data_IF_375223899150
#
_entry.id   IF_375223899150
#
_cell.length_a   1.000
_cell.length_b   1.000
_cell.length_c   1.000
_cell.angle_alpha   90.00
_cell.angle_beta   90.00
_cell.angle_gamma   90.00
#
_symmetry.space_group_name_H-M   'P 1'
#
loop_
_entity.id
_entity.type
_entity.pdbx_description
1 polymer ?
#
# COMPACT_ATOMS: atom_id res chain seq x y z
N UNK A 1 -27.18 -13.72 12.53
CA UNK A 1 -25.87 -12.74 13.06
C UNK A 1 -24.96 -12.20 12.32
N UNK A 2 -24.57 -10.81 12.50
CA UNK A 2 -23.71 -9.42 12.00
C UNK A 2 -22.87 -9.51 11.92
N UNK A 3 -21.93 -9.48 11.00
CA UNK A 3 -20.35 -9.72 10.75
C UNK A 3 -20.22 -8.16 10.28
N UNK A 4 -19.27 -7.86 11.20
CA UNK A 4 -18.72 -6.34 11.10
C UNK A 4 -17.79 -6.24 9.77
N UNK A 5 -18.08 -5.41 8.74
CA UNK A 5 -16.79 -5.43 7.94
C UNK A 5 -15.58 -5.91 8.11
N UNK A 6 -15.26 -5.26 9.28
CA UNK A 6 -13.94 -5.54 9.95
C UNK A 6 -13.65 -7.13 10.24
N UNK A 7 -14.49 -7.65 10.26
CA UNK A 7 -14.62 -9.34 10.55
C UNK A 7 -14.57 -9.82 9.09
N UNK A 8 -15.24 -9.13 8.04
CA UNK A 8 -15.03 -9.66 6.78
C UNK A 8 -13.53 -9.65 6.27
N UNK A 9 -13.03 -8.23 6.35
CA UNK A 9 -11.39 -8.26 5.95
C UNK A 9 -11.04 -8.89 6.09
N UNK A 10 -10.52 -9.84 7.20
CA UNK A 10 -9.78 -11.06 7.54
C UNK A 10 -10.06 -12.10 6.43
N UNK A 11 -11.04 -12.40 5.80
CA UNK A 11 -11.38 -13.31 4.92
C UNK A 11 -11.48 -12.45 3.09
N UNK A 12 -11.27 -11.30 3.19
CA UNK A 12 -11.71 -10.60 2.07
C UNK A 12 -10.02 -10.12 1.73
N UNK A 13 -9.85 -10.65 -0.08
CA UNK A 13 -8.70 -10.56 -0.32
C UNK A 13 -8.40 -8.85 -1.37
N UNK A 14 -9.42 -7.99 -0.88
CA UNK A 14 -9.49 -6.68 -0.88
C UNK A 14 -9.72 -6.20 -0.15
N UNK A 15 -8.99 -5.31 0.96
CA UNK A 15 -9.17 -4.27 1.37
C UNK A 15 -9.42 -2.38 1.03
N UNK A 16 -9.92 -1.91 1.69
CA UNK A 16 -9.87 -0.27 1.30
C UNK A 16 -8.38 -0.34 2.57
N UNK A 17 -7.58 1.07 1.57
CA UNK A 17 -6.35 1.49 2.25
C UNK A 17 -6.29 2.85 2.32
N UNK A 18 -6.09 3.48 2.96
CA UNK A 18 -5.38 4.99 3.40
C UNK A 18 -4.10 5.43 2.62
N UNK A 19 -3.69 5.61 1.80
CA UNK A 19 -2.70 6.04 1.29
C UNK A 19 -2.00 7.39 1.68
N UNK A 20 -1.33 7.67 2.85
CA UNK A 20 -0.56 9.00 2.88
C UNK A 20 0.63 9.38 2.50
N UNK A 21 0.85 10.58 1.62
CA UNK A 21 2.48 10.94 1.58
C UNK A 21 2.48 12.59 1.79
N UNK A 22 3.64 12.70 1.68
CA UNK A 22 4.01 14.04 1.79
C UNK A 22 3.06 15.10 1.30
N UNK A 23 2.18 15.79 1.02
CA UNK A 23 1.12 16.92 0.61
C UNK A 23 0.24 16.26 0.12
N UNK A 24 -0.06 14.83 -0.04
CA UNK A 24 -1.00 14.15 -0.52
C UNK A 24 -1.32 13.08 0.27
N UNK A 25 -2.84 12.87 0.44
CA UNK A 25 -3.18 11.75 1.33
C UNK A 25 -4.73 11.20 0.29
N UNK A 26 -5.50 9.93 0.78
CA UNK A 26 -6.60 9.65 0.16
C UNK A 26 -7.02 8.11 -0.27
N UNK A 27 -7.79 7.60 -0.05
CA UNK A 27 -8.18 6.35 -0.46
C UNK A 27 -7.98 5.56 -2.01
N UNK A 28 -8.43 4.16 -1.49
CA UNK A 28 -7.84 3.49 -2.26
C UNK A 28 -8.07 1.99 -1.90
N UNK A 29 -8.36 0.72 -3.34
CA UNK A 29 -8.46 -0.47 -2.88
C UNK A 29 -6.88 -1.24 -2.66
N UNK A 30 -6.56 -2.25 -2.03
CA UNK A 30 -5.29 -2.70 -2.18
C UNK A 30 -5.80 -4.50 -1.58
N UNK A 31 -5.37 -5.30 -2.53
CA UNK A 31 -5.28 -6.75 -2.23
C UNK A 31 -5.19 -7.68 -3.34
N UNK A 32 -4.85 -8.67 -2.65
CA UNK A 32 -4.46 -10.38 -3.61
C UNK A 32 -4.73 -11.62 -3.37
N UNK A 33 -4.55 -12.31 -3.87
CA UNK A 33 -4.69 -13.55 -3.77
C UNK A 33 -4.16 -14.71 -3.04
N UNK A 34 -4.34 -15.31 -1.96
CA UNK A 34 -3.97 -15.95 -0.95
C UNK A 34 -2.72 -17.32 -1.50
N UNK A 35 -3.19 -17.47 -2.45
CA UNK A 35 -1.99 -18.58 -3.56
C UNK A 35 -1.24 -17.60 -4.25
N UNK A 36 -1.25 -16.24 -4.60
CA UNK A 36 -0.68 -15.79 -5.34
C UNK A 36 0.39 -14.46 -5.20
N UNK A 37 1.97 -14.88 -4.74
CA UNK A 37 2.93 -13.43 -4.00
C UNK A 37 2.52 -12.29 -4.69
N UNK A 38 1.08 -11.79 -4.84
CA UNK A 38 0.88 -10.59 -5.22
C UNK A 38 -0.44 -9.92 -5.34
N UNK A 39 -0.66 -8.85 -4.74
CA UNK A 39 -1.39 -7.71 -4.59
C UNK A 39 -1.44 -6.83 -5.51
N UNK A 40 -2.85 -5.98 -5.64
CA UNK A 40 -2.48 -5.55 -6.64
C UNK A 40 -3.48 -3.71 -5.92
N UNK A 41 -3.21 -2.67 -6.97
CA UNK A 41 -4.04 -1.60 -6.41
C UNK A 41 -5.06 -1.55 -7.12
N UNK A 42 -5.90 -0.46 -6.86
CA UNK A 42 -7.17 -0.34 -7.57
C UNK A 42 -6.82 1.20 -8.66
N UNK A 43 -6.33 0.57 -9.75
CA UNK A 43 -6.07 1.73 -11.27
C UNK A 43 -7.37 2.18 -11.62
N UNK A 44 -6.96 3.47 -11.86
CA UNK A 44 -7.90 4.64 -13.01
C UNK A 44 -7.98 4.47 -13.78
N UNK A 45 -8.78 5.00 -14.99
CA UNK A 45 -8.77 5.04 -16.34
C UNK A 45 -6.94 5.72 -16.78
N UNK A 46 -6.25 6.06 -16.41
CA UNK A 46 -5.26 6.76 -17.00
C UNK A 46 -4.16 4.87 -16.10
N UNK A 47 -4.51 4.36 -15.72
CA UNK A 47 -3.60 3.16 -15.59
C UNK A 47 -2.60 3.19 -14.45
N UNK A 48 -3.09 4.31 -13.90
CA UNK A 48 -2.25 4.88 -12.75
C UNK A 48 -3.14 4.52 -11.29
N UNK A 49 -3.01 4.46 -10.02
CA UNK A 49 -3.19 4.20 -8.33
C UNK A 49 -4.55 5.42 -8.40
N UNK A 50 -5.77 4.72 -8.43
CA UNK A 50 -6.47 5.58 -7.93
C UNK A 50 -6.47 6.12 -6.46
N UNK A 51 -7.15 7.69 -6.33
CA UNK A 51 -6.66 7.90 -5.04
C UNK A 51 -7.97 8.80 -5.14
N UNK A 52 -8.89 8.10 -4.16
CA UNK A 52 -10.45 9.17 -3.86
C UNK A 52 -9.88 10.12 -2.45
N UNK A 53 -10.81 11.25 -2.49
CA UNK A 53 -11.04 12.30 -1.51
C UNK A 53 -11.17 11.78 0.05
N UNK A 54 -12.21 10.82 -0.21
CA UNK A 54 -13.35 9.90 1.03
C UNK A 54 -13.45 8.70 0.67
N UNK A 55 -13.93 7.80 1.42
CA UNK A 55 -14.17 6.70 1.30
C UNK A 55 -15.98 6.62 0.50
N UNK A 56 -16.55 7.92 0.67
CA UNK A 56 -17.28 8.10 -0.29
C UNK A 56 -17.24 8.14 -1.66
N UNK A 57 -16.56 8.94 -2.09
CA UNK A 57 -16.19 9.33 -3.56
C UNK A 57 -15.44 7.51 -4.10
N UNK A 58 -14.52 6.71 -2.85
CA UNK A 58 -13.97 5.76 -3.39
C UNK A 58 -15.14 4.84 -4.02
N UNK A 59 -16.36 4.67 -3.13
CA UNK A 59 -17.23 3.84 -3.79
C UNK A 59 -18.38 4.55 -4.97
N UNK A 60 -18.47 5.58 -4.95
CA UNK A 60 -18.62 6.48 -6.17
C UNK A 60 -18.03 6.07 -6.99
N UNK A 61 -17.01 6.11 -7.44
CA UNK A 61 -15.69 5.68 -8.08
C UNK A 61 -15.63 4.65 -8.56
N UNK A 62 -15.42 3.40 -7.66
CA UNK A 62 -15.67 2.24 -8.15
C UNK A 62 -16.99 1.86 -8.94
N UNK A 63 -18.01 2.12 -8.44
CA UNK A 63 -19.56 1.81 -9.29
C UNK A 63 -19.20 2.29 -10.93
N UNK A 64 -18.66 3.76 -10.91
CA UNK A 64 -18.67 4.47 -12.43
C UNK A 64 -17.46 4.03 -13.20
N UNK A 65 -16.75 3.30 -12.59
CA UNK A 65 -15.38 3.43 -13.31
C UNK A 65 -14.80 1.79 -13.37
N UNK A 66 -15.39 0.78 -12.63
CA UNK A 66 -15.05 -0.62 -11.99
C UNK A 66 -13.66 -0.30 -11.10
N UNK A 67 -13.82 -1.81 -11.09
CA UNK A 67 -12.45 -2.11 -10.49
C UNK A 67 -10.79 -2.76 -10.91
N UNK A 68 -11.18 -2.92 -11.96
CA UNK A 68 -9.98 -3.13 -12.95
C UNK A 68 -9.76 -4.81 -12.43
N UNK A 69 -8.45 -5.33 -12.31
CA UNK A 69 -7.82 -6.98 -12.02
C UNK A 69 -8.85 -7.16 -10.55
N UNK A 70 -8.82 -5.99 -9.77
CA UNK A 70 -9.42 -6.19 -8.52
C UNK A 70 -11.04 -7.33 -8.31
N UNK A 71 -11.95 -6.95 -9.25
CA UNK A 71 -13.31 -7.23 -9.65
C UNK A 71 -13.16 -9.08 -9.44
N UNK A 72 -12.05 -9.51 -9.64
CA UNK A 72 -11.58 -10.78 -9.90
C UNK A 72 -11.49 -11.64 -8.41
N UNK A 73 -11.31 -10.48 -7.69
CA UNK A 73 -10.60 -11.02 -6.10
C UNK A 73 -11.77 -11.34 -5.32
N UNK A 74 -11.92 -12.36 -4.27
CA UNK A 74 -13.09 -12.49 -3.10
C UNK A 74 -13.02 -11.21 -2.33
N UNK A 75 -14.05 -10.68 -2.38
CA UNK A 75 -14.75 -9.29 -1.39
C UNK A 75 -14.56 -7.86 -2.20
N UNK A 76 -13.94 -8.03 -3.24
CA UNK A 76 -14.54 -7.22 -4.29
C UNK A 76 -16.03 -6.71 -4.27
N UNK A 77 -17.19 -7.37 -4.33
CA UNK A 77 -18.33 -7.23 -4.82
C UNK A 77 -18.85 -6.69 -2.95
N UNK A 78 -18.28 -7.36 -2.23
CA UNK A 78 -19.01 -6.76 -0.70
C UNK A 78 -18.23 -5.00 -0.34
N UNK A 79 -17.12 -4.60 -0.94
CA UNK A 79 -16.09 -3.78 -0.78
C UNK A 79 -17.13 -2.78 -1.58
N UNK A 80 -17.66 -2.74 -2.77
CA UNK A 80 -18.61 -2.30 -4.02
C UNK A 80 -19.81 -1.79 -3.45
N UNK A 81 -20.58 -3.00 -2.55
CA UNK A 81 -22.17 -2.85 -2.09
C UNK A 81 -22.31 -2.87 -1.06
N UNK A 82 -21.16 -2.72 0.24
CA UNK A 82 -21.29 -1.97 1.84
C UNK A 82 -22.18 -0.86 1.97
N UNK A 83 -23.14 -1.03 2.28
CA UNK A 83 -23.59 0.17 2.88
C UNK A 83 -23.16 0.50 4.35
N UNK A 84 -21.92 -0.02 4.82
CA UNK A 84 -21.76 0.02 5.93
C UNK A 84 -20.55 1.36 5.40
N UNK A 85 -20.61 2.75 6.31
CA UNK A 85 -19.64 4.02 6.22
C UNK A 85 -18.17 3.28 6.21
N UNK A 86 -17.80 3.48 5.49
CA UNK A 86 -16.21 3.36 5.33
C UNK A 86 -15.62 4.52 6.14
N UNK A 87 -15.17 4.45 7.44
CA UNK A 87 -15.20 5.54 7.94
C UNK A 87 -13.10 5.54 8.33
N UNK A 88 -12.78 6.60 8.53
CA UNK A 88 -10.95 6.62 7.92
C UNK A 88 -10.32 6.14 9.47
N UNK A 89 -11.45 5.64 10.49
CA UNK A 89 -10.42 5.14 11.67
C UNK A 89 -10.58 3.88 11.35
N UNK A 90 -11.78 2.92 10.41
CA UNK A 90 -11.61 1.71 9.99
C UNK A 90 -10.56 1.15 9.24
N UNK A 91 -9.83 1.97 8.60
CA UNK A 91 -9.30 1.77 7.36
C UNK A 91 -8.15 2.00 7.26
N UNK A 92 -7.61 0.38 6.96
CA UNK A 92 -5.30 0.87 7.17
C UNK A 92 -4.87 1.69 6.37
N UNK A 93 -3.82 2.30 7.04
CA UNK A 93 -3.28 3.97 6.65
C UNK A 93 -2.00 3.03 6.14
N UNK A 94 -1.55 3.43 4.89
CA UNK A 94 0.03 3.37 4.44
C UNK A 94 0.97 4.69 4.52
N UNK A 95 1.72 4.64 5.21
CA UNK A 95 2.01 6.12 5.66
C UNK A 95 3.12 6.06 5.34
N UNK A 96 4.01 6.72 4.37
CA UNK A 96 4.73 6.70 3.82
C UNK A 96 5.85 8.00 4.53
N UNK A 97 4.78 9.47 5.24
CA UNK A 97 5.18 10.26 5.88
C UNK A 97 6.06 9.73 7.82
N UNK A 98 5.08 8.54 7.53
CA UNK A 98 5.67 8.24 8.95
C UNK A 98 6.83 6.96 8.48
N UNK A 99 6.49 6.61 8.30
CA UNK A 99 7.76 5.48 7.86
C UNK A 99 9.02 6.34 6.97
N UNK A 100 8.95 7.41 6.52
CA UNK A 100 10.38 7.92 6.13
C UNK A 100 10.83 9.23 7.74
N UNK A 101 9.98 9.42 8.24
CA UNK A 101 10.28 10.09 9.00
C UNK A 101 10.71 9.54 10.29
N UNK A 102 10.24 8.17 10.81
CA UNK A 102 10.73 6.65 11.56
C UNK A 102 12.48 6.39 10.78
N UNK A 103 12.76 6.06 9.62
CA UNK A 103 14.34 6.36 9.39
C UNK A 103 14.86 6.70 9.29
N UNK A 104 14.33 8.35 9.32
CA UNK A 104 15.59 9.78 9.46
C UNK A 104 15.73 9.45 11.09
N UNK A 105 15.14 9.08 11.52
CA UNK A 105 15.27 8.96 12.81
C UNK A 105 16.62 8.21 13.36
N UNK A 106 16.54 7.37 12.52
CA UNK A 106 17.75 6.07 13.41
C UNK A 106 17.17 4.63 13.41
N UNK A 107 18.11 3.77 13.40
CA UNK A 107 17.50 2.15 13.47
C UNK A 107 16.57 1.77 14.03
N UNK A 108 16.88 2.90 15.74
CA UNK A 108 16.29 2.11 17.08
C UNK A 108 14.15 2.74 16.57
N UNK A 109 14.41 3.61 16.07
CA UNK A 109 13.01 4.40 15.31
C UNK A 109 12.27 3.70 14.22
N UNK A 110 13.31 3.22 13.40
CA UNK A 110 12.99 2.08 12.09
C UNK A 110 12.60 0.89 12.60
N UNK A 111 12.84 0.12 13.75
CA UNK A 111 12.95 -1.26 14.62
C UNK A 111 11.07 -0.55 15.06
N UNK A 112 11.52 0.12 15.82
CA UNK A 112 9.60 0.72 16.55
C UNK A 112 8.63 0.79 15.69
N UNK A 113 8.73 1.14 14.24
CA UNK A 113 8.04 1.28 13.05
C UNK A 113 7.84 0.20 12.19
N UNK A 114 8.69 -0.87 12.58
CA UNK A 114 9.11 -1.95 11.24
C UNK A 114 7.74 -2.74 10.18
N UNK A 115 6.64 -2.45 11.00
CA UNK A 115 5.38 -2.77 10.47
C UNK A 115 4.35 -2.04 9.69
N UNK A 116 5.13 -0.12 10.24
CA UNK A 116 4.72 0.65 8.95
C UNK A 116 5.58 0.62 7.53
N UNK A 117 6.65 0.73 8.30
CA UNK A 117 7.84 0.54 7.26
C UNK A 117 7.91 -0.30 5.72
N UNK A 118 7.74 -1.72 6.80
CA UNK A 118 7.54 -2.92 5.62
C UNK A 118 5.67 -2.98 4.61
N UNK A 119 5.12 -2.25 5.29
CA UNK A 119 3.96 -2.02 4.74
C UNK A 119 4.00 -1.49 3.70
N UNK A 120 4.44 0.03 3.58
CA UNK A 120 5.38 0.94 2.88
C UNK A 120 6.03 0.00 1.76
N UNK A 121 7.24 -0.68 2.16
CA UNK A 121 7.87 -1.34 1.01
C UNK A 121 6.99 -2.05 0.29
N UNK A 122 6.08 -3.49 1.46
CA UNK A 122 5.55 -4.37 0.18
C UNK A 122 4.60 -4.00 -0.74
N UNK A 123 3.69 -2.45 -0.10
CA UNK A 123 3.03 -2.00 -1.63
C UNK A 123 3.89 -1.31 -2.93
N UNK A 124 4.80 -0.48 -2.49
CA UNK A 124 5.59 -0.45 -3.42
C UNK A 124 6.40 -1.22 -4.19
N UNK A 125 6.56 -2.40 -3.59
CA UNK A 125 6.78 -4.01 -4.18
C UNK A 125 6.12 -4.17 -5.47
N UNK A 126 4.25 -3.86 -4.57
CA UNK A 126 3.10 -4.53 -5.50
C UNK A 126 2.90 -3.72 -6.60
N UNK A 127 2.71 -2.60 -6.42
CA UNK A 127 2.93 -1.45 -7.76
C UNK A 127 4.03 -1.75 -8.43
N UNK A 128 5.02 -2.09 -7.91
CA UNK A 128 6.15 -2.26 -8.79
C UNK A 128 6.21 -3.31 -9.79
N UNK A 129 5.67 -4.38 -9.35
CA UNK A 129 5.08 -5.59 -9.78
C UNK A 129 3.82 -5.76 -10.84
N UNK A 130 2.88 -4.72 -10.13
CA UNK A 130 1.96 -4.59 -11.08
C UNK A 130 2.15 -3.61 -12.53
N UNK A 131 2.97 -2.26 -12.11
CA UNK A 131 3.68 -1.75 -13.75
C UNK A 131 4.79 -2.23 -14.64
N UNK A 132 5.27 -3.55 -13.92
CA UNK A 132 6.63 -4.22 -14.46
C UNK A 132 7.55 -3.24 -14.34
N UNK A 133 7.89 -2.84 -13.25
CA UNK A 133 9.10 -1.72 -13.06
C UNK A 133 10.10 -2.05 -12.17
N UNK A 134 11.17 -3.29 -13.57
CA UNK A 134 12.08 -3.80 -13.16
C UNK A 134 13.03 -3.46 -12.30
N UNK A 135 13.35 -2.00 -12.67
CA UNK A 135 14.39 -1.66 -12.03
C UNK A 135 14.15 -0.85 -10.47
N UNK A 136 12.74 -0.87 -10.40
CA UNK A 136 12.29 -0.41 -8.82
C UNK A 136 12.31 -1.61 -7.99
N UNK A 137 11.78 -2.86 -8.58
CA UNK A 137 12.38 -4.23 -8.06
C UNK A 137 13.81 -4.91 -7.96
N UNK A 138 14.40 -4.13 -8.86
CA UNK A 138 16.01 -4.81 -8.67
C UNK A 138 16.71 -3.71 -6.91
N UNK A 139 15.90 -2.69 -7.02
CA UNK A 139 16.81 -1.76 -5.97
C UNK A 139 16.15 -1.69 -4.73
N UNK A 140 14.81 -3.05 -4.62
CA UNK A 140 14.09 -3.62 -3.68
C UNK A 140 14.63 -4.75 -3.27
N UNK A 141 15.36 -5.80 -4.58
CA UNK A 141 15.77 -7.01 -4.26
C UNK A 141 17.01 -7.40 -4.41
N UNK A 142 18.42 -6.51 -4.97
CA UNK A 142 19.62 -6.80 -4.75
C UNK A 142 20.32 -6.72 -3.68
N UNK A 143 21.16 -8.06 -3.53
CA UNK A 143 22.00 -7.75 -2.17
C UNK A 143 22.95 -6.63 -2.09
N UNK A 144 23.18 -6.00 -1.30
CA UNK A 144 23.41 -4.58 -0.12
C UNK A 144 22.99 -3.44 -0.82
N UNK A 145 21.96 -3.19 -1.65
CA UNK A 145 20.73 -2.19 -1.62
C UNK A 145 20.24 -1.76 0.35
N UNK A 146 20.01 -0.34 -0.04
CA UNK A 146 19.81 -0.05 1.44
C UNK A 146 18.62 -0.45 1.92
N UNK A 147 17.68 -0.58 1.05
CA UNK A 147 16.15 -0.66 1.10
C UNK A 147 15.84 -2.07 1.29
N UNK A 148 16.86 -3.23 0.86
CA UNK A 148 16.81 -4.15 1.23
C UNK A 148 17.28 -4.76 2.74
N UNK A 149 18.82 -4.30 2.79
CA UNK A 149 18.91 -4.16 4.02
C UNK A 149 18.02 -3.40 5.24
N UNK A 150 17.17 -2.52 5.28
CA UNK A 150 16.38 -2.04 6.10
C UNK A 150 15.29 -3.10 6.38
N UNK A 151 14.84 -4.12 5.05
CA UNK A 151 14.14 -5.39 5.19
C UNK A 151 14.80 -6.18 5.83
N UNK A 152 15.65 -6.90 5.87
CA UNK A 152 16.29 -7.75 6.31
C UNK A 152 16.60 -7.50 8.17
N UNK A 153 17.27 -6.46 8.61
CA UNK A 153 17.25 -5.80 9.60
C UNK A 153 15.80 -5.84 10.65
N UNK A 154 14.62 -5.33 9.80
CA UNK A 154 13.45 -5.42 10.32
C UNK A 154 12.87 -6.84 10.54
N UNK A 155 13.66 -7.86 10.19
CA UNK A 155 13.52 -8.81 10.50
C UNK A 155 14.60 -9.84 11.18
N UNK A 156 15.03 -9.08 12.09
CA UNK A 156 16.04 -9.89 12.40
C UNK A 156 16.99 -10.66 11.92
N UNK A 157 17.30 -10.36 10.91
CA UNK A 157 18.21 -10.96 9.34
C UNK A 157 19.22 -10.38 9.35
N UNK A 158 19.48 -9.08 9.92
CA UNK A 158 20.69 -8.24 10.15
C UNK A 158 20.63 -7.65 11.11
N UNK A 159 22.08 -7.56 11.54
CA UNK A 159 22.65 -6.80 13.01
C UNK A 159 22.84 -5.36 12.99
N UNK A 160 23.05 -4.75 11.16
CA UNK A 160 23.18 -3.01 11.36
C UNK A 160 22.48 -3.10 9.77
N UNK A 161 22.45 -1.55 9.98
CA UNK A 161 21.63 -1.09 8.65
C UNK A 161 22.37 -0.03 8.27
N UNK A 162 23.02 0.46 6.85
CA UNK A 162 23.53 1.66 6.56
C UNK A 162 22.42 2.64 6.37
N UNK A 163 22.98 4.28 6.33
CA UNK A 163 21.57 5.08 6.11
C UNK A 163 20.62 5.00 4.62
N UNK A 164 19.53 4.99 4.97
CA UNK A 164 17.97 4.92 3.92
C UNK A 164 18.02 6.00 3.26
N UNK A 165 18.77 6.65 2.23
CA UNK A 165 18.19 7.86 1.69
C UNK A 165 17.35 7.44 0.38
N UNK A 166 17.22 6.14 -0.40
CA UNK A 166 16.70 5.77 -1.28
C UNK A 166 15.29 5.83 -1.34
N UNK A 167 14.34 5.34 0.58
CA UNK A 167 12.98 5.46 0.83
C UNK A 167 12.08 6.86 0.10
N UNK A 168 13.34 7.96 0.20
CA UNK A 168 12.36 9.15 -0.52
C UNK A 168 12.43 9.45 -2.06
N UNK A 169 13.73 8.22 -2.77
CA UNK A 169 13.51 8.25 -4.12
C UNK A 169 12.08 7.29 -4.41
N UNK A 170 12.20 6.36 -3.32
CA UNK A 170 10.59 4.73 -3.77
C UNK A 170 9.62 5.80 -3.76
N UNK A 171 9.32 6.67 -2.46
CA UNK A 171 7.97 7.43 -2.21
C UNK A 171 7.92 8.57 -3.18
N UNK A 172 8.46 9.23 -4.24
CA UNK A 172 8.34 9.96 -5.22
C UNK A 172 8.26 9.19 -6.27
N UNK A 173 8.44 8.36 -6.45
CA UNK A 173 8.00 6.72 -7.41
C UNK A 173 6.51 6.78 -7.71
N UNK A 174 6.24 5.96 -5.80
CA UNK A 174 4.74 5.79 -6.32
C UNK A 174 4.05 7.22 -6.32
N UNK A 175 4.78 8.24 -5.25
CA UNK A 175 3.66 9.47 -5.69
C UNK A 175 3.31 9.90 -7.04
N UNK A 176 4.20 9.66 -8.01
CA UNK A 176 4.05 10.03 -9.27
C UNK A 176 3.30 8.97 -10.29
N UNK A 177 3.18 7.77 -9.42
CA UNK A 177 1.85 6.61 -10.44
C UNK A 177 0.53 6.69 -9.57
N UNK A 178 0.31 7.70 -8.76
CA UNK A 178 -1.00 7.76 -8.38
C UNK A 178 -1.25 8.82 -9.72
N UNK A 179 -3.58 8.57 -9.32
CA UNK A 179 -3.59 9.64 -10.33
C UNK A 179 -3.46 11.14 -10.43
N UNK A 180 -3.85 11.95 -11.53
CA UNK A 180 -3.96 13.38 -10.83
C UNK A 180 -5.30 13.58 -10.25
N UNK A 181 -5.28 14.78 -9.41
CA UNK A 181 -6.39 15.04 -8.51
C UNK A 181 -7.11 15.75 -9.75
#
# INVERSE_FOLDING_TARGET
MMYRVLDLLAELHVRPVKLVFGGREGFTLWGGNVDGDRDFFLTGRTGKVLLADSPADLQRRLRNEGGGRLTLLPGFEAVLTSDETLTDAAIDRIDFVRASAAIQQGPQSAANNAGTILTCLNSAADLARQLRAATVLNGLRDTGAPLRDLYHFLWDEADAIAPVTEFGELTAWFTANLEPR
#
